data_IF_635367091120
#
_entry.id   IF_635367091120
#
_cell.length_a   1.000
_cell.length_b   1.000
_cell.length_c   1.000
_cell.angle_alpha   90.00
_cell.angle_beta   90.00
_cell.angle_gamma   90.00
#
_symmetry.space_group_name_H-M   'P 1'
#
loop_
_entity.id
_entity.type
_entity.pdbx_description
1 polymer ?
#
# COMPACT_ATOMS: atom_id res chain seq x y z
N UNK A 1 -29.70 -55.48 66.14
CA UNK A 1 -29.37 -55.75 64.87
C UNK A 1 -29.95 -54.57 63.71
N UNK A 2 -28.62 -53.79 63.23
CA UNK A 2 -28.52 -53.57 62.04
C UNK A 2 -27.96 -53.82 61.11
N UNK A 3 -28.59 -53.84 59.82
CA UNK A 3 -28.30 -53.71 58.42
C UNK A 3 -27.44 -52.41 57.64
N UNK A 4 -26.94 -52.93 57.19
CA UNK A 4 -25.78 -52.41 56.42
C UNK A 4 -26.42 -51.60 54.82
N UNK A 5 -25.76 -50.16 54.78
CA UNK A 5 -25.10 -49.83 53.23
C UNK A 5 -26.08 -49.83 51.85
N UNK A 6 -26.04 -48.84 51.49
CA UNK A 6 -26.27 -48.28 50.03
C UNK A 6 -26.70 -47.54 49.00
N UNK A 7 -25.26 -46.69 49.03
CA UNK A 7 -25.28 -45.59 48.32
C UNK A 7 -24.86 -46.19 46.84
N UNK A 8 -26.34 -45.20 46.27
CA UNK A 8 -26.64 -44.93 44.51
C UNK A 8 -27.25 -43.68 44.15
N UNK A 9 -26.75 -42.99 43.35
CA UNK A 9 -26.96 -42.51 42.36
C UNK A 9 -28.07 -41.20 42.80
N UNK A 10 -27.01 -40.34 42.66
CA UNK A 10 -27.29 -38.54 42.65
C UNK A 10 -27.62 -38.80 40.86
N UNK A 11 -29.06 -39.55 40.34
CA UNK A 11 -29.09 -38.68 38.84
C UNK A 11 -29.30 -37.92 38.78
N UNK A 12 -28.24 -37.12 37.78
CA UNK A 12 -28.99 -35.58 37.52
C UNK A 12 -29.76 -35.54 36.26
N UNK A 13 -30.90 -34.89 36.88
CA UNK A 13 -31.90 -34.62 35.89
C UNK A 13 -31.42 -34.35 34.44
N UNK A 14 -32.07 -34.80 33.40
CA UNK A 14 -31.53 -34.63 32.23
C UNK A 14 -30.98 -33.07 31.87
N UNK A 15 -30.26 -32.82 31.60
CA UNK A 15 -29.44 -31.70 31.08
C UNK A 15 -29.67 -31.36 29.51
N UNK A 16 -31.29 -31.17 29.72
CA UNK A 16 -31.94 -30.12 28.25
C UNK A 16 -31.08 -29.46 27.94
N UNK A 17 -30.89 -30.41 26.57
CA UNK A 17 -29.94 -29.43 25.59
C UNK A 17 -30.35 -27.70 25.63
N UNK A 18 -29.04 -26.94 25.81
CA UNK A 18 -28.96 -25.71 26.09
C UNK A 18 -29.59 -24.63 24.53
N UNK A 19 -30.20 -25.09 23.78
CA UNK A 19 -30.45 -25.09 22.61
C UNK A 19 -32.10 -24.83 22.10
N UNK A 20 -32.72 -24.92 23.20
CA UNK A 20 -34.62 -24.49 23.04
C UNK A 20 -34.74 -22.60 23.65
N UNK A 21 -33.79 -22.07 24.23
CA UNK A 21 -33.61 -21.07 24.43
C UNK A 21 -33.97 -19.47 23.94
N UNK A 22 -33.94 -19.87 22.38
CA UNK A 22 -34.07 -18.12 22.14
C UNK A 22 -35.44 -17.64 22.38
N UNK A 23 -35.77 -17.18 23.63
CA UNK A 23 -36.38 -16.69 24.40
C UNK A 23 -37.54 -16.34 23.40
N UNK A 24 -38.88 -16.41 23.86
CA UNK A 24 -40.19 -16.14 22.66
C UNK A 24 -40.11 -14.90 22.64
N UNK A 25 -39.58 -13.70 23.02
CA UNK A 25 -38.82 -12.24 22.71
C UNK A 25 -38.01 -12.21 21.16
N UNK A 26 -37.78 -12.99 21.48
CA UNK A 26 -36.33 -13.07 19.78
C UNK A 26 -36.86 -13.51 18.57
N UNK A 27 -37.98 -14.69 19.37
CA UNK A 27 -38.50 -15.63 18.35
C UNK A 27 -40.06 -14.86 17.47
N UNK A 28 -40.40 -13.16 18.35
CA UNK A 28 -41.38 -12.09 18.25
C UNK A 28 -40.55 -11.49 17.55
N UNK A 29 -39.51 -10.86 17.89
CA UNK A 29 -38.88 -10.07 17.09
C UNK A 29 -38.52 -10.46 15.74
N UNK A 30 -37.78 -11.68 15.73
CA UNK A 30 -37.57 -12.39 14.17
C UNK A 30 -39.04 -12.52 13.72
N UNK A 31 -40.23 -12.74 13.65
CA UNK A 31 -40.98 -12.46 13.00
C UNK A 31 -41.58 -11.21 12.55
N UNK A 32 -41.26 -10.08 13.49
CA UNK A 32 -41.85 -8.95 13.10
C UNK A 32 -40.63 -8.60 11.94
N UNK A 33 -39.21 -8.39 11.89
CA UNK A 33 -38.33 -8.46 11.10
C UNK A 33 -38.66 -8.90 9.95
N UNK A 34 -38.85 -10.33 10.06
CA UNK A 34 -38.93 -11.13 8.80
C UNK A 34 -40.69 -10.59 8.07
N UNK A 35 -41.77 -9.94 8.79
CA UNK A 35 -42.71 -9.27 8.44
C UNK A 35 -42.44 -8.28 7.94
N UNK A 36 -41.81 -7.52 8.10
CA UNK A 36 -41.50 -5.92 7.64
C UNK A 36 -40.53 -6.15 6.29
N UNK A 37 -39.49 -7.03 6.30
CA UNK A 37 -38.44 -7.66 4.56
C UNK A 37 -39.30 -7.83 3.91
N UNK A 38 -40.57 -8.99 4.24
CA UNK A 38 -41.59 -9.10 2.99
C UNK A 38 -42.71 -8.35 2.56
N UNK A 39 -42.84 -6.49 3.47
CA UNK A 39 -43.44 -5.91 3.14
C UNK A 39 -42.59 -5.06 1.85
N UNK A 40 -41.19 -5.23 2.12
CA UNK A 40 -40.19 -4.62 1.32
C UNK A 40 -40.30 -5.38 0.20
N UNK A 41 -39.83 -6.33 0.07
CA UNK A 41 -39.79 -7.64 -0.97
C UNK A 41 -41.35 -7.90 -2.06
N UNK A 42 -42.19 -7.60 -1.39
CA UNK A 42 -43.48 -7.48 -1.98
C UNK A 42 -43.66 -6.01 -2.75
N UNK A 43 -43.07 -5.31 -2.36
CA UNK A 43 -43.42 -3.49 -2.81
C UNK A 43 -42.04 -3.72 -3.84
N UNK A 44 -40.83 -3.87 -3.65
CA UNK A 44 -40.09 -4.03 -4.86
C UNK A 44 -40.95 -4.56 -6.08
N UNK A 45 -41.02 -6.29 -5.80
CA UNK A 45 -41.96 -6.80 -6.36
C UNK A 45 -42.82 -6.46 -7.32
N UNK A 46 -43.76 -5.70 -6.79
CA UNK A 46 -44.71 -5.49 -7.27
C UNK A 46 -44.33 -4.13 -8.58
N UNK A 47 -42.87 -3.70 -7.60
CA UNK A 47 -42.71 -2.23 -8.28
C UNK A 47 -41.96 -3.14 -9.87
N UNK A 48 -41.09 -3.89 -9.93
CA UNK A 48 -40.75 -4.71 -11.01
C UNK A 48 -41.95 -4.98 -11.62
N UNK A 49 -43.01 -5.67 -11.09
CA UNK A 49 -43.83 -5.71 -12.16
C UNK A 49 -44.15 -4.44 -13.42
N UNK A 50 -43.87 -3.18 -12.97
CA UNK A 50 -44.36 -1.94 -13.84
C UNK A 50 -43.65 -2.04 -14.76
N UNK A 51 -43.82 -1.67 -15.85
CA UNK A 51 -42.88 -1.01 -16.80
C UNK A 51 -42.40 0.52 -15.72
N UNK A 52 -40.56 0.66 -16.71
CA UNK A 52 -39.80 1.54 -16.09
C UNK A 52 -40.20 2.73 -16.62
N UNK A 53 -41.01 3.90 -15.75
CA UNK A 53 -41.61 4.97 -16.12
C UNK A 53 -40.16 6.30 -16.04
N UNK A 54 -40.08 7.24 -16.79
CA UNK A 54 -39.08 7.95 -16.96
C UNK A 54 -38.46 8.78 -15.03
N UNK A 55 -39.56 8.46 -14.37
CA UNK A 55 -39.15 8.51 -13.00
C UNK A 55 -37.87 7.16 -12.53
N UNK A 56 -38.06 6.44 -13.18
CA UNK A 56 -37.06 5.19 -12.24
C UNK A 56 -35.82 5.53 -13.11
N UNK A 57 -35.87 6.04 -13.88
CA UNK A 57 -34.66 6.69 -14.98
C UNK A 57 -33.82 7.88 -14.19
N UNK A 58 -34.34 8.37 -13.81
CA UNK A 58 -34.07 9.91 -12.78
C UNK A 58 -33.79 9.02 -11.55
N UNK A 59 -34.22 8.86 -10.82
CA UNK A 59 -34.51 8.01 -9.28
C UNK A 59 -33.05 6.85 -9.60
N UNK A 60 -32.27 6.19 -10.14
CA UNK A 60 -31.63 5.67 -10.45
C UNK A 60 -29.99 6.01 -10.37
N UNK A 61 -30.12 7.37 -11.78
CA UNK A 61 -29.25 8.54 -12.10
C UNK A 61 -28.99 9.18 -10.60
N UNK A 62 -30.18 9.77 -9.77
CA UNK A 62 -29.89 10.31 -8.71
C UNK A 62 -29.14 9.85 -7.22
N UNK A 63 -29.66 8.56 -6.95
CA UNK A 63 -29.01 7.41 -6.78
C UNK A 63 -27.15 7.13 -6.68
N UNK A 64 -27.43 6.59 -7.99
CA UNK A 64 -25.88 6.80 -8.39
C UNK A 64 -25.06 7.77 -8.64
N UNK A 65 -25.23 8.58 -8.57
CA UNK A 65 -24.86 10.22 -8.47
C UNK A 65 -24.45 10.73 -6.73
N UNK A 66 -25.65 10.07 -6.21
CA UNK A 66 -24.53 10.51 -4.55
C UNK A 66 -24.11 9.39 -4.42
N UNK A 67 -24.29 7.97 -4.36
CA UNK A 67 -23.39 7.07 -4.25
C UNK A 67 -21.75 7.48 -4.75
N UNK A 68 -21.58 7.94 -6.13
CA UNK A 68 -20.55 8.28 -6.61
C UNK A 68 -19.76 9.29 -5.89
N UNK A 69 -20.53 10.24 -5.13
CA UNK A 69 -19.76 11.80 -4.35
C UNK A 69 -19.69 11.25 -3.33
N UNK A 70 -20.19 10.26 -2.53
CA UNK A 70 -20.00 10.03 -1.16
C UNK A 70 -18.89 9.08 -1.77
N UNK A 71 -18.53 8.35 -2.34
CA UNK A 71 -17.22 7.41 -2.57
C UNK A 71 -16.33 8.16 -2.84
N UNK A 72 -16.18 9.11 -3.71
CA UNK A 72 -15.34 10.41 -4.33
C UNK A 72 -14.93 11.16 -2.73
N UNK A 73 -15.59 11.88 -1.77
CA UNK A 73 -15.66 12.89 -1.06
C UNK A 73 -14.94 11.57 0.44
N UNK A 74 -15.29 10.00 0.05
CA UNK A 74 -14.36 9.35 1.49
C UNK A 74 -13.39 8.68 0.80
N UNK A 75 -12.68 9.19 -0.42
CA UNK A 75 -10.79 9.15 -1.17
C UNK A 75 -10.92 9.68 -0.90
N UNK A 76 -10.82 11.10 -1.51
CA UNK A 76 -10.80 12.94 -0.30
C UNK A 76 -10.23 12.39 0.32
N UNK A 77 -10.95 11.78 1.57
CA UNK A 77 -10.89 12.35 3.37
C UNK A 77 -9.64 10.73 3.14
N UNK A 78 -9.49 10.10 2.91
CA UNK A 78 -8.50 8.75 3.31
C UNK A 78 -7.27 9.40 2.60
N UNK A 79 -7.55 10.21 1.34
CA UNK A 79 -6.27 10.73 0.47
C UNK A 79 -5.38 11.86 2.07
N UNK A 80 -6.47 12.94 1.67
CA UNK A 80 -5.96 13.94 2.77
C UNK A 80 -5.57 13.69 4.05
N UNK A 81 -5.36 12.39 4.56
CA UNK A 81 -4.68 11.97 5.52
C UNK A 81 -4.06 11.13 5.45
N UNK A 82 -3.32 9.89 4.45
CA UNK A 82 -2.37 9.33 3.97
C UNK A 82 -1.31 10.34 3.88
N UNK A 83 -1.52 11.03 2.51
CA UNK A 83 -0.62 11.62 1.68
C UNK A 83 -0.41 13.41 2.84
N UNK A 84 -1.20 13.86 4.02
CA UNK A 84 -1.30 15.43 4.25
C UNK A 84 -1.76 15.68 3.34
N UNK A 85 -2.55 17.36 3.44
CA UNK A 85 -3.18 18.02 3.15
C UNK A 85 -2.58 18.48 1.97
N UNK A 86 -3.04 18.33 0.40
CA UNK A 86 -2.02 18.89 -0.91
C UNK A 86 -2.10 20.30 -0.36
N UNK A 87 -2.02 20.81 0.24
CA UNK A 87 -1.99 22.32 0.66
C UNK A 87 -0.46 22.44 1.56
N UNK A 88 0.12 21.06 1.47
CA UNK A 88 1.49 20.96 1.90
C UNK A 88 2.53 21.79 0.99
N UNK A 89 1.60 22.38 -0.03
CA UNK A 89 2.61 23.29 -1.56
C UNK A 89 1.21 24.45 -1.63
N UNK A 90 -0.08 24.66 -0.91
CA UNK A 90 -0.02 25.92 -0.57
C UNK A 90 -0.37 26.50 0.72
N UNK A 91 0.17 27.74 1.62
CA UNK A 91 0.39 28.11 2.70
C UNK A 91 -0.93 28.73 3.52
N UNK A 92 -1.84 27.61 3.76
CA UNK A 92 -3.45 28.35 3.91
C UNK A 92 -3.59 27.30 4.98
N UNK A 93 -4.06 27.51 6.27
CA UNK A 93 -4.96 27.13 7.25
C UNK A 93 -4.10 26.28 8.40
N UNK A 94 -3.83 26.72 9.27
CA UNK A 94 -3.80 26.49 10.71
C UNK A 94 -4.68 25.41 11.08
N UNK A 95 -5.01 24.39 12.02
CA UNK A 95 -5.50 23.87 12.71
C UNK A 95 -5.69 22.09 12.54
N UNK A 96 -4.25 21.79 13.02
CA UNK A 96 -4.30 20.23 12.96
C UNK A 96 -2.98 20.09 13.62
N UNK A 97 -2.82 20.40 14.97
CA UNK A 97 -1.69 20.35 15.90
C UNK A 97 -1.33 19.02 16.53
N UNK A 98 -1.80 17.87 15.99
CA UNK A 98 -1.45 16.48 16.56
C UNK A 98 -0.99 14.98 15.43
N UNK A 99 -1.49 15.69 14.17
CA UNK A 99 -1.51 14.06 13.51
C UNK A 99 0.00 14.66 12.13
N UNK A 100 0.49 15.35 12.45
CA UNK A 100 1.30 15.35 11.32
C UNK A 100 2.65 14.96 11.13
N UNK A 101 2.87 13.97 12.44
CA UNK A 101 4.06 12.86 12.44
C UNK A 101 4.13 11.85 11.54
N UNK A 102 2.95 11.11 10.97
CA UNK A 102 2.99 10.04 10.61
C UNK A 102 2.40 9.94 8.85
N UNK A 103 2.16 11.04 8.23
CA UNK A 103 1.67 10.78 6.86
C UNK A 103 2.81 10.58 6.00
N UNK A 104 2.79 10.03 4.88
CA UNK A 104 3.44 9.86 3.61
C UNK A 104 4.25 11.11 3.54
N UNK A 105 3.65 12.09 3.53
CA UNK A 105 4.64 13.29 3.21
C UNK A 105 5.84 14.05 4.12
N UNK A 106 4.87 13.88 5.77
CA UNK A 106 6.01 13.82 6.79
C UNK A 106 7.41 12.57 6.60
N UNK A 107 7.09 11.76 6.33
CA UNK A 107 8.22 10.71 6.43
C UNK A 107 9.13 10.88 4.98
N UNK A 108 8.49 11.24 4.18
CA UNK A 108 9.40 11.69 2.90
C UNK A 108 10.20 13.04 2.62
N UNK A 109 9.18 13.87 3.56
CA UNK A 109 11.01 14.82 3.39
C UNK A 109 11.47 14.78 4.94
N UNK A 110 11.48 13.83 5.84
CA UNK A 110 12.25 13.28 6.51
C UNK A 110 13.75 12.57 5.98
N UNK A 111 13.23 12.06 4.71
CA UNK A 111 14.03 10.96 3.62
C UNK A 111 14.76 11.97 3.00
N UNK A 112 14.23 12.90 2.40
CA UNK A 112 14.92 14.06 1.55
C UNK A 112 15.77 14.83 2.68
N UNK A 113 15.52 15.54 3.79
CA UNK A 113 16.50 16.19 4.29
C UNK A 113 17.82 15.23 4.84
N UNK A 114 17.73 13.29 4.84
CA UNK A 114 18.83 12.95 5.07
C UNK A 114 19.48 12.30 3.89
N UNK A 115 18.98 12.59 2.87
CA UNK A 115 19.78 12.64 1.41
C UNK A 115 20.65 13.45 1.53
N UNK A 116 19.48 15.42 1.54
CA UNK A 116 20.60 16.24 1.42
C UNK A 116 21.99 16.30 2.58
N UNK A 117 21.45 15.60 3.52
CA UNK A 117 22.68 15.67 4.59
C UNK A 117 23.78 14.46 4.09
N UNK A 118 23.42 12.94 3.53
CA UNK A 118 24.43 12.67 3.28
C UNK A 118 25.39 13.17 1.74
N UNK A 119 24.43 14.09 1.08
CA UNK A 119 25.23 14.52 -0.49
C UNK A 119 25.98 15.45 0.25
N UNK A 120 25.90 16.57 1.29
CA UNK A 120 26.83 17.31 1.88
C UNK A 120 28.10 16.46 2.26
N UNK A 121 28.15 15.66 3.43
CA UNK A 121 28.78 14.79 3.94
C UNK A 121 29.34 13.72 2.81
N UNK A 122 29.27 13.69 2.11
CA UNK A 122 30.11 13.35 0.28
C UNK A 122 31.04 14.24 0.18
N UNK A 123 30.29 15.27 -0.10
CA UNK A 123 31.18 16.79 -0.78
C UNK A 123 32.61 16.82 0.22
N UNK A 124 32.06 16.82 1.43
CA UNK A 124 32.96 17.03 2.32
C UNK A 124 34.07 15.68 2.58
N UNK A 125 33.73 14.75 2.43
CA UNK A 125 34.24 13.60 2.36
C UNK A 125 35.61 13.84 0.74
N UNK A 126 34.72 14.18 -0.46
CA UNK A 126 35.87 14.46 -1.54
C UNK A 126 36.53 15.69 -1.32
N UNK A 127 35.91 16.64 -0.69
CA UNK A 127 37.35 17.43 -0.81
C UNK A 127 38.19 17.27 0.11
N UNK A 128 37.94 16.67 1.37
CA UNK A 128 39.38 15.74 2.03
C UNK A 128 40.00 14.61 1.56
N UNK A 129 39.57 13.97 0.75
CA UNK A 129 40.62 13.19 0.14
C UNK A 129 41.20 13.91 -1.20
N UNK A 130 40.63 14.99 -2.22
CA UNK A 130 41.09 16.02 -2.76
C UNK A 130 43.00 16.43 -1.93
N UNK A 131 42.50 17.01 -0.71
CA UNK A 131 43.57 17.99 -0.08
C UNK A 131 44.78 16.60 0.36
N UNK A 132 44.07 15.46 0.77
CA UNK A 132 45.40 14.53 1.23
C UNK A 132 46.09 13.91 -0.16
N UNK A 133 45.11 13.89 -1.41
CA UNK A 133 46.55 13.90 -2.55
C UNK A 133 46.81 14.51 -2.80
N UNK A 134 46.91 16.36 -2.96
CA UNK A 134 47.35 17.07 -3.04
C UNK A 134 48.87 16.83 -2.46
N UNK A 135 48.21 16.70 -1.16
CA UNK A 135 49.70 16.39 0.21
C UNK A 135 50.41 15.64 -0.51
N UNK A 136 50.08 14.62 -1.00
CA UNK A 136 51.06 13.48 -1.51
C UNK A 136 51.75 13.78 -2.65
N UNK A 137 51.53 14.35 -3.48
CA UNK A 137 51.78 15.20 -4.87
C UNK A 137 53.25 16.06 -4.54
N UNK A 138 53.29 16.68 -3.57
CA UNK A 138 54.04 17.29 -2.98
C UNK A 138 55.76 16.86 -2.33
N UNK A 139 56.03 16.13 -2.81
CA UNK A 139 57.57 15.59 -2.05
C UNK A 139 58.07 14.88 -3.18
N UNK A 140 60.21 15.22 -3.49
CA UNK A 140 60.32 15.47 -4.69
C UNK A 140 60.99 14.00 -5.41
N UNK A 141 60.46 13.99 -6.96
CA UNK A 141 61.36 13.91 -7.86
C UNK A 141 62.38 14.69 -8.41
N UNK A 142 63.87 14.42 -8.01
CA UNK A 142 64.64 15.21 -8.28
C UNK A 142 64.91 14.81 -9.57
N UNK A 143 65.66 15.14 -10.84
CA UNK A 143 65.58 15.20 -12.09
C UNK A 143 66.01 14.53 -12.97
N UNK A 144 65.56 14.01 -14.35
CA UNK A 144 66.57 13.68 -15.65
C UNK A 144 65.56 13.85 -16.79
N UNK A 145 66.43 14.45 -17.64
CA UNK A 145 65.90 15.89 -18.85
C UNK A 145 64.98 15.26 -20.01
N UNK A 146 65.12 15.50 -21.05
CA UNK A 146 63.56 15.34 -22.34
C UNK A 146 65.18 14.25 -23.25
N UNK A 147 64.45 13.28 -22.75
CA UNK A 147 64.49 12.32 -23.83
C UNK A 147 63.13 11.90 -24.87
N UNK A 148 63.62 12.44 -26.22
CA UNK A 148 62.50 12.21 -27.27
C UNK A 148 62.86 10.33 -27.16
N UNK A 149 62.16 9.59 -27.22
CA UNK A 149 61.58 7.94 -28.02
C UNK A 149 60.76 7.53 -28.01
N UNK A 150 60.12 7.42 -29.73
CA UNK A 150 58.38 6.71 -29.74
C UNK A 150 59.15 5.52 -30.81
N UNK A 151 58.56 4.54 -31.27
CA UNK A 151 57.30 3.73 -31.03
C UNK A 151 57.49 2.34 -30.92
N UNK A 152 56.40 1.50 -30.78
CA UNK A 152 56.14 -0.01 -31.08
C UNK A 152 56.53 -0.90 -29.93
N UNK A 153 55.87 -1.97 -29.52
CA UNK A 153 55.42 -3.37 -30.43
C UNK A 153 54.12 -4.11 -29.28
N UNK A 154 52.41 -4.48 -30.11
CA UNK A 154 51.90 -6.01 -29.97
C UNK A 154 52.26 -6.82 -28.01
N UNK A 155 51.11 -7.14 -27.69
CA UNK A 155 50.23 -7.88 -27.81
C UNK A 155 49.40 -7.80 -26.67
N UNK A 156 47.74 -7.98 -26.71
CA UNK A 156 47.09 -8.46 -25.41
C UNK A 156 45.90 -7.63 -25.50
N UNK A 157 45.16 -8.10 -26.21
CA UNK A 157 43.53 -7.52 -25.99
C UNK A 157 42.65 -7.47 -24.67
N UNK A 158 41.77 -6.36 -24.49
CA UNK A 158 40.76 -6.51 -23.55
C UNK A 158 39.65 -5.32 -24.22
N UNK A 159 38.71 -5.63 -24.36
CA UNK A 159 37.65 -4.81 -24.87
C UNK A 159 37.05 -3.76 -24.65
N UNK A 160 37.15 -2.62 -24.62
CA UNK A 160 36.20 -1.51 -24.27
C UNK A 160 34.58 -1.30 -24.97
N UNK A 161 33.99 -1.71 -24.08
CA UNK A 161 32.79 -2.10 -24.39
C UNK A 161 31.58 -2.30 -22.89
N UNK A 162 32.52 -1.32 -21.77
CA UNK A 162 31.43 -1.29 -20.46
C UNK A 162 30.73 0.53 -20.06
N UNK A 163 31.22 0.87 -20.44
CA UNK A 163 30.78 2.57 -20.46
C UNK A 163 29.37 3.04 -21.54
N UNK A 164 28.69 2.29 -21.84
CA UNK A 164 27.30 2.99 -22.03
C UNK A 164 26.74 4.24 -21.35
N UNK A 165 26.10 5.43 -21.67
CA UNK A 165 26.26 6.07 -21.14
C UNK A 165 24.41 6.01 -20.40
N UNK A 166 23.95 5.47 -19.57
CA UNK A 166 23.22 4.99 -19.09
C UNK A 166 21.91 6.47 -18.99
N UNK A 167 21.49 6.49 -19.78
CA UNK A 167 20.24 7.41 -20.06
C UNK A 167 18.36 7.41 -20.88
N UNK A 168 19.27 5.77 -21.31
CA UNK A 168 17.50 5.29 -22.19
C UNK A 168 17.25 4.27 -21.29
N UNK A 169 15.81 4.42 -20.75
CA UNK A 169 14.39 4.03 -20.10
C UNK A 169 14.44 2.62 -20.54
N UNK A 170 14.38 1.62 -20.13
CA UNK A 170 14.33 0.03 -20.65
C UNK A 170 12.94 0.07 -20.93
N UNK A 171 13.14 -0.44 -22.41
CA UNK A 171 12.36 -0.85 -23.44
C UNK A 171 11.18 -1.61 -22.99
N UNK A 172 9.89 -1.86 -23.59
CA UNK A 172 8.63 -2.61 -22.69
C UNK A 172 8.72 -3.84 -23.08
N UNK A 173 9.59 -4.51 -23.87
CA UNK A 173 9.90 -6.43 -23.55
C UNK A 173 10.51 -6.27 -22.49
N UNK A 174 11.36 -5.25 -22.19
CA UNK A 174 12.03 -6.14 -20.86
C UNK A 174 10.72 -6.41 -19.30
N UNK A 175 9.80 -5.77 -19.27
CA UNK A 175 8.71 -6.21 -17.78
C UNK A 175 7.70 -6.90 -18.55
N UNK A 176 7.83 -7.47 -19.65
CA UNK A 176 6.99 -9.12 -19.50
C UNK A 176 7.69 -10.13 -18.94
N UNK A 177 6.17 -10.51 -17.62
CA UNK A 177 7.00 -11.97 -17.46
C UNK A 177 7.26 -13.33 -18.13
N UNK A 178 7.62 -13.95 -18.82
CA UNK A 178 7.46 -15.00 -19.58
C UNK A 178 6.04 -15.86 -19.60
N UNK A 179 5.48 -15.75 -20.34
CA UNK A 179 4.28 -16.13 -20.96
C UNK A 179 4.82 -18.11 -20.88
N UNK A 180 4.15 -18.43 -20.02
CA UNK A 180 4.03 -19.82 -20.27
C UNK A 180 3.48 -20.41 -21.43
N UNK A 181 4.85 -20.79 -22.52
CA UNK A 181 3.43 -21.98 -23.71
C UNK A 181 2.82 -22.60 -23.18
N UNK A 182 1.67 -22.98 -24.54
CA UNK A 182 0.84 -23.77 -24.76
C UNK A 182 1.40 -25.29 -25.15
N UNK A 183 0.63 -26.30 -24.90
CA UNK A 183 0.91 -27.32 -25.77
C UNK A 183 2.28 -28.76 -25.54
N UNK A 184 1.87 -29.50 -24.50
CA UNK A 184 1.50 -30.93 -25.27
C UNK A 184 0.32 -31.72 -24.58
N UNK A 185 -0.61 -32.48 -24.93
CA UNK A 185 -1.50 -33.62 -24.03
C UNK A 185 -0.82 -34.44 -25.06
N UNK A 186 -0.44 -35.21 -24.13
CA UNK A 186 -0.44 -37.05 -24.47
C UNK A 186 -0.26 -37.64 -23.46
#
# INVERSE_FOLDING_TARGET
MEPYLGSSGRGFGPSMPESSWLREHHRATIKVIRRMQYFVAKKKFQQARKPYDVRDVIEQYSQGHLNLMVRIKELQRRLDQSIGKPSLFIPISEKSKDRGSNTIGARLNRVEDKVTQLDQRLVVITDMLHQLLSLHQGGPHSGAGPQVVQPCSEDGSIHPELFLPSNSLPTYEQLTVPRRGPDEAS
#
